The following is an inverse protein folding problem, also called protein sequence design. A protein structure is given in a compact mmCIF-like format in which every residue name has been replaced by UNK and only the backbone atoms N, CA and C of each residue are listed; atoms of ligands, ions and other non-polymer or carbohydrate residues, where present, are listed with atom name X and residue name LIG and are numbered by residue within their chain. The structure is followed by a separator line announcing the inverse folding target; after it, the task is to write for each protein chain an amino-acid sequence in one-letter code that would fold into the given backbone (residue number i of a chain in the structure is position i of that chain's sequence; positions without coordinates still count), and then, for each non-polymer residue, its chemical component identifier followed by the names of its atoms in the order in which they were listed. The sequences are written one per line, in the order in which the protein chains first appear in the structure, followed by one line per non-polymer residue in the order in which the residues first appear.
data_IF_205762555127
#
_entry.id   IF_205762555127
#
_cell.length_a   1.000
_cell.length_b   1.000
_cell.length_c   1.000
_cell.angle_alpha   90.00
_cell.angle_beta   90.00
_cell.angle_gamma   90.00
#
_symmetry.space_group_name_H-M   'P 1'
#
loop_
_entity.id
_entity.type
_entity.pdbx_description
1 polymer ?
#
# COMPACT_ATOMS: atom_id res chain seq x y z
N UNK A 1 -8.73 13.38 1.76
CA UNK A 1 -8.85 14.21 0.28
C UNK A 1 -7.51 13.59 0.14
N UNK A 2 -8.11 12.48 -1.06
CA UNK A 2 -6.57 11.89 -1.51
C UNK A 2 -5.69 13.36 -2.26
N UNK A 3 -4.68 12.69 -2.26
CA UNK A 3 -3.72 14.04 -2.53
C UNK A 3 -2.29 13.43 -3.65
N UNK A 4 -2.24 12.16 -3.92
CA UNK A 4 -1.44 11.17 -5.36
C UNK A 4 -2.47 10.37 -5.59
N UNK A 5 -2.26 9.90 -6.81
CA UNK A 5 -2.52 8.12 -7.21
C UNK A 5 -1.43 7.50 -6.96
N UNK A 6 -1.59 5.98 -6.73
CA UNK A 6 -0.91 4.89 -6.35
C UNK A 6 -0.03 5.28 -7.48
N UNK A 7 0.02 4.72 -8.76
CA UNK A 7 0.53 4.43 -9.93
C UNK A 7 1.98 5.60 -10.09
N UNK A 8 1.40 6.99 -9.14
CA UNK A 8 1.84 8.05 -10.26
C UNK A 8 3.35 8.48 -9.01
N UNK A 9 3.50 7.52 -7.85
CA UNK A 9 4.47 7.64 -6.43
C UNK A 9 6.15 7.84 -7.26
N UNK A 10 7.10 8.30 -7.14
CA UNK A 10 7.85 8.37 -7.94
C UNK A 10 9.33 8.50 -6.75
N UNK A 11 11.04 8.57 -7.54
CA UNK A 11 11.68 8.83 -6.47
C UNK A 11 11.82 10.70 -6.15
N UNK A 12 10.83 11.26 -6.97
CA UNK A 12 11.14 12.88 -6.92
C UNK A 12 10.25 13.01 -5.51
N UNK A 13 9.64 12.23 -5.11
CA UNK A 13 8.22 12.40 -4.19
C UNK A 13 8.79 11.84 -2.60
N UNK A 14 10.44 11.56 -2.78
CA UNK A 14 11.06 11.19 -1.20
C UNK A 14 10.94 11.78 -0.21
N UNK A 15 10.35 11.18 1.53
CA UNK A 15 10.50 12.04 2.20
C UNK A 15 8.99 12.92 1.97
N UNK A 16 8.33 12.96 0.97
CA UNK A 16 7.09 13.77 0.94
C UNK A 16 5.52 12.60 2.13
N UNK A 17 5.31 13.01 2.69
CA UNK A 17 3.51 12.76 3.02
C UNK A 17 2.96 12.92 2.31
N UNK A 18 2.22 11.42 1.78
CA UNK A 18 1.69 11.39 0.73
C UNK A 18 0.06 10.30 1.56
N UNK A 19 -1.44 11.13 0.84
CA UNK A 19 -2.52 10.36 1.18
C UNK A 19 -2.93 9.59 0.19
N UNK A 20 -3.01 8.88 0.26
CA UNK A 20 -3.51 7.32 -1.07
C UNK A 20 -4.82 6.91 -0.65
N UNK A 21 -5.80 6.71 -1.50
CA UNK A 21 -7.26 5.85 -1.54
C UNK A 21 -7.14 4.96 -2.64
N UNK A 22 -7.55 4.03 -2.56
CA UNK A 22 -7.69 2.56 -3.24
C UNK A 22 -7.82 1.53 -2.73
N UNK A 23 -7.95 0.52 -3.12
CA UNK A 23 -8.32 -1.26 -3.12
C UNK A 23 -7.06 -2.19 -2.92
N UNK A 24 -7.00 -2.88 -1.27
CA UNK A 24 -5.67 -3.44 -1.11
C UNK A 24 -5.98 -4.63 -2.30
N UNK A 25 -5.13 -4.63 -2.81
CA UNK A 25 -5.20 -5.90 -4.43
C UNK A 25 -4.10 -6.70 -3.82
N UNK A 26 -3.53 -6.96 -2.87
CA UNK A 26 -3.05 -7.97 -2.32
C UNK A 26 -2.14 -7.54 -0.82
N UNK A 27 -2.81 -8.46 0.57
CA UNK A 27 -1.29 -8.58 1.57
C UNK A 27 -0.54 -9.77 1.51
N UNK A 28 0.59 -9.19 1.95
CA UNK A 28 1.78 -9.71 2.52
C UNK A 28 2.33 -10.00 3.82
N UNK A 29 2.56 -10.97 4.56
CA UNK A 29 2.63 -10.96 6.03
C UNK A 29 3.99 -11.98 6.11
N UNK A 30 5.54 -11.06 6.27
CA UNK A 30 6.43 -11.53 7.22
C UNK A 30 7.11 -11.07 7.91
N UNK A 31 5.94 -11.94 9.34
CA UNK A 31 6.63 -12.40 10.11
C UNK A 31 6.68 -10.75 11.06
N UNK A 32 5.82 -10.12 11.50
CA UNK A 32 6.33 -8.69 12.03
C UNK A 32 6.02 -7.65 10.85
N UNK A 33 5.72 -7.62 9.38
CA UNK A 33 6.19 -6.46 8.69
C UNK A 33 4.97 -6.72 7.76
N UNK A 34 3.93 -5.91 7.39
CA UNK A 34 3.38 -6.32 6.78
C UNK A 34 2.86 -5.04 5.66
N UNK A 35 2.66 -6.14 4.04
CA UNK A 35 2.72 -5.15 2.91
C UNK A 35 1.38 -5.25 2.23
N UNK A 36 0.94 -3.90 1.87
CA UNK A 36 -0.32 -3.85 1.10
C UNK A 36 0.60 -3.86 -0.58
N UNK A 37 -0.47 -3.98 -1.39
CA UNK A 37 -0.05 -3.33 -2.51
C UNK A 37 -1.58 -2.71 -2.90
N UNK A 38 -1.84 -1.59 -2.41
CA UNK A 38 -2.84 -0.80 -2.77
C UNK A 38 -2.57 -0.10 -4.14
N UNK A 39 -3.98 -0.22 -4.97
CA UNK A 39 -4.01 -0.49 -6.30
C UNK A 39 -5.30 0.77 -6.19
N UNK A 40 -4.79 1.79 -7.28
CA UNK A 40 -6.27 2.60 -8.06
C UNK A 40 -5.93 2.26 -9.17
N UNK A 41 -6.95 3.74 -10.12
CA UNK A 41 -6.70 3.27 -11.53
C UNK A 41 -5.52 3.62 -12.29
N UNK A 42 -4.34 4.30 -11.36
CA UNK A 42 -2.90 4.50 -12.31
C UNK A 42 -1.93 3.53 -11.81
N UNK A 43 -2.47 2.62 -10.88
CA UNK A 43 -1.55 1.76 -10.92
C UNK A 43 -1.69 1.27 -9.49
N UNK A 44 -0.35 0.36 -9.44
CA UNK A 44 -0.17 -0.13 -7.93
C UNK A 44 0.90 -0.24 -7.17
N UNK A 45 0.80 0.51 -5.84
CA UNK A 45 1.67 0.93 -5.08
C UNK A 45 2.05 0.40 -3.65
N UNK A 46 3.30 0.13 -2.84
CA UNK A 46 3.53 -0.58 -2.00
C UNK A 46 3.26 -0.21 -0.90
N UNK A 47 2.53 -0.25 0.08
CA UNK A 47 2.44 0.18 1.63
C UNK A 47 3.10 -0.58 2.77
N UNK A 48 3.65 -0.24 3.15
CA UNK A 48 4.64 -1.17 4.55
C UNK A 48 4.10 -0.34 5.74
N UNK A 49 3.57 -1.34 6.49
CA UNK A 49 3.58 -1.36 7.91
C UNK A 49 4.79 -2.48 8.78
N UNK A 50 5.52 -1.64 10.02
CA UNK A 50 5.83 -2.50 10.37
C UNK A 50 5.58 -2.23 11.92
N UNK A 51 5.88 -2.89 13.00
CA UNK A 51 5.32 -3.31 14.81
C UNK A 51 5.36 -1.67 15.35
N UNK A 52 6.83 -0.32 14.76
CA UNK A 52 6.42 1.01 15.42
C UNK A 52 5.50 1.55 15.15
N UNK A 53 4.49 1.41 14.36
CA UNK A 53 3.28 1.68 13.66
C UNK A 53 2.05 1.26 14.21
N UNK A 54 2.05 0.54 15.46
CA UNK A 54 1.24 -0.10 16.52
C UNK A 54 0.05 -0.27 16.31
N UNK A 55 -0.84 0.97 16.25
CA UNK A 55 -2.28 1.33 15.52
C UNK A 55 -2.92 1.11 14.38
N UNK A 56 -1.78 1.23 13.30
CA UNK A 56 -1.93 0.94 11.43
C UNK A 56 -1.71 -0.96 11.65
N UNK A 57 -1.08 -1.21 12.05
CA UNK A 57 -0.31 -2.20 12.47
C UNK A 57 -1.52 -3.11 12.47
N UNK A 58 -2.04 -3.12 13.47
CA UNK A 58 -3.23 -3.72 14.13
C UNK A 58 -4.40 -3.79 13.06
N UNK A 59 -4.53 -2.97 12.61
CA UNK A 59 -5.87 -2.56 10.75
C UNK A 59 -5.30 -3.26 10.23
N UNK A 60 -3.71 -2.46 9.73
CA UNK A 60 -3.42 -3.79 8.45
C UNK A 60 -3.40 -5.12 8.50
N UNK A 61 -3.33 -5.98 9.92
CA UNK A 61 -2.98 -7.40 9.78
C UNK A 61 -4.85 -7.80 9.82
N UNK A 62 -5.98 -7.30 9.31
CA UNK A 62 -7.33 -7.50 9.43
C UNK A 62 -7.49 -7.00 7.92
N UNK A 63 -6.39 -6.36 7.27
CA UNK A 63 -6.87 -6.26 5.57
C UNK A 63 -7.50 -7.65 5.17
N UNK A 64 -8.01 -7.49 4.06
CA UNK A 64 -8.21 -8.26 3.20
C UNK A 64 -8.47 -7.76 1.62
N UNK A 65 -8.15 -8.47 0.97
CA UNK A 65 -8.41 -8.49 -0.68
C UNK A 65 -9.45 -7.60 -0.93
N UNK A 66 -9.47 -6.29 -2.05
CA UNK A 66 -10.23 -5.62 -2.77
C UNK A 66 -11.06 -4.88 -1.02
N UNK A 67 -10.56 -4.52 0.09
CA UNK A 67 -10.69 -3.51 0.84
C UNK A 67 -10.73 -2.46 0.63
N UNK A 68 -11.75 -1.35 0.50
CA UNK A 68 -11.26 0.11 0.16
C UNK A 68 -10.84 0.81 1.24
N UNK A 69 -9.42 1.23 1.20
CA UNK A 69 -8.66 2.16 2.79
C UNK A 69 -8.70 3.32 1.97
N UNK A 70 -8.17 4.28 2.84
CA UNK A 70 -7.20 5.48 2.94
C UNK A 70 -5.86 4.90 3.40
N UNK A 71 -5.07 5.81 3.17
CA UNK A 71 -3.85 5.57 3.91
C UNK A 71 -2.70 6.97 3.96
N UNK A 72 -2.20 7.13 5.00
CA UNK A 72 -1.24 8.70 5.11
C UNK A 72 0.16 7.61 5.83
N UNK A 73 1.17 8.18 4.88
CA UNK A 73 2.31 7.55 5.08
C UNK A 73 3.52 8.49 4.12
N UNK A 74 4.27 8.16 4.56
CA UNK A 74 5.91 8.91 4.00
C UNK A 74 6.34 7.92 2.58
N UNK A 75 6.91 8.44 1.80
CA UNK A 75 7.55 7.97 0.65
C UNK A 75 8.78 7.43 1.08
N UNK A 76 9.33 6.46 0.57
CA UNK A 76 10.48 6.20 0.52
C UNK A 76 11.56 5.11 -0.29
N UNK A 77 12.68 5.07 -0.47
CA UNK A 77 12.85 4.34 -1.48
C UNK A 77 12.74 2.53 -0.51
N UNK A 78 12.59 1.81 -1.74
CA UNK A 78 12.93 -0.05 -1.44
C UNK A 78 14.30 -0.49 -0.92
N UNK A 79 14.69 -0.78 -0.07
CA UNK A 79 15.81 -2.13 0.05
C UNK A 79 16.22 -2.22 -1.69
N UNK A 80 17.51 -2.16 -1.84
CA UNK A 80 18.21 -2.32 -3.31
C UNK A 80 17.35 -4.18 -4.12
N UNK A 81 17.52 -4.76 -2.71
CA UNK A 81 16.91 -6.37 -2.92
C UNK A 81 15.62 -6.22 -3.46
N UNK A 82 14.74 -5.53 -3.06
CA UNK A 82 13.34 -5.55 -3.04
C UNK A 82 13.16 -4.55 -4.30
N UNK A 83 13.79 -3.98 -4.76
CA UNK A 83 13.26 -3.00 -6.20
C UNK A 83 12.53 -3.94 -7.08
N UNK A 84 11.31 -3.57 -7.40
CA UNK A 84 10.63 -4.74 -8.09
C UNK A 84 10.59 -3.68 -10.06
N UNK A 85 10.98 -3.98 -10.87
CA UNK A 85 11.22 -3.53 -12.53
C UNK A 85 10.18 -3.95 -12.93
N UNK A 86 9.16 -4.50 -12.49
CA UNK A 86 7.76 -4.77 -13.14
C UNK A 86 6.64 -4.30 -12.95
N UNK A 87 7.36 -2.86 -11.80
CA UNK A 87 6.09 -1.72 -11.09
C UNK A 87 6.48 -0.32 -11.46
N UNK A 88 5.68 0.55 -11.72
CA UNK A 88 5.60 1.97 -11.71
C UNK A 88 6.59 2.40 -11.08
N UNK A 89 5.79 1.84 -10.11
CA UNK A 89 6.46 2.86 -7.79
C UNK A 89 7.55 1.38 -7.48
N UNK A 90 8.51 0.23 -8.78
CA UNK A 90 9.09 -0.59 -8.06
C UNK A 90 10.44 -0.22 -7.00
N UNK A 91 10.78 1.16 -7.59
CA UNK A 91 11.79 2.01 -6.46
C UNK A 91 11.45 2.43 -5.26
N UNK A 92 9.83 2.73 -4.99
CA UNK A 92 9.38 3.31 -4.13
C UNK A 92 8.72 2.70 -3.57
N UNK A 93 8.66 2.66 -1.81
CA UNK A 93 7.02 2.50 -1.04
C UNK A 93 6.85 3.43 -0.13
N UNK A 94 5.39 3.48 0.28
CA UNK A 94 4.63 4.09 1.21
C UNK A 94 4.93 3.44 2.95
N UNK A 95 5.67 4.02 3.61
CA UNK A 95 5.57 4.05 5.03
C UNK A 95 4.42 4.23 5.78
N UNK A 96 3.33 3.17 6.21
CA UNK A 96 1.74 3.79 6.45
C UNK A 96 2.01 4.07 7.70
N UNK A 97 1.49 5.50 8.08
CA UNK A 97 1.37 5.68 9.59
C UNK A 97 0.14 5.87 9.91
N UNK A 98 -0.83 6.23 8.98
CA UNK A 98 -2.56 5.95 9.22
C UNK A 98 -2.83 5.12 8.23
N UNK A 99 -3.66 4.06 8.83
CA UNK A 99 -4.67 3.62 7.87
C UNK A 99 -6.15 3.94 8.11
N UNK A 100 -7.47 3.97 7.68
CA UNK A 100 -8.51 3.51 7.77
C UNK A 100 -9.16 3.39 5.98
N UNK A 101 -10.47 2.17 7.12
CA UNK A 101 -10.81 1.18 6.31
C UNK A 101 -12.16 2.12 5.97
N UNK A 102 -12.12 2.61 4.59
CA UNK A 102 -13.51 3.40 4.09
C UNK A 102 -14.42 2.61 3.60
N UNK A 103 -14.61 1.19 3.33
CA UNK A 103 -15.11 0.22 2.98
C UNK A 103 -14.62 -1.42 2.96
N UNK A 104 -15.40 -2.13 3.10
CA UNK A 104 -14.92 -3.48 3.58
C UNK A 104 -15.53 -4.22 2.13
N UNK A 105 -14.82 -5.07 1.93
CA UNK A 105 -15.37 -6.15 0.99
C UNK A 105 -15.57 -7.85 1.18
N UNK A 106 -16.92 -8.10 0.80
CA UNK A 106 -16.50 -9.60 0.53
C UNK A 106 -15.50 -10.16 -0.29
N UNK A 107 -15.43 -11.23 0.60
CA UNK A 107 -14.39 -12.30 -1.04
C UNK A 107 -14.91 -12.31 -2.51
N UNK A 108 -13.80 -11.82 -3.43
CA UNK A 108 -14.70 -11.88 -4.61
C UNK A 108 -14.78 -13.15 -4.64
N UNK A 109 -15.99 -13.16 -6.11
CA UNK A 109 -16.22 -14.52 -6.41
C UNK A 109 -14.87 -15.24 -7.58
N UNK A 110 -13.81 -14.57 -7.61
CA UNK A 110 -12.86 -14.61 -8.42
C UNK A 110 -11.88 -13.78 -8.04
N UNK A 111 -10.26 -14.37 -8.35
CA UNK A 111 -9.29 -13.96 -8.19
C UNK A 111 -9.06 -12.50 -9.23
N UNK A 112 -8.35 -11.15 -8.87
CA UNK A 112 -8.52 -10.28 -9.95
C UNK A 112 -6.48 -11.01 -9.90
N UNK A 113 -6.36 -11.61 -11.01
CA UNK A 113 -5.55 -11.43 -11.75
C UNK A 113 -4.44 -10.72 -12.11
N UNK A 114 -3.04 -10.86 -11.69
CA UNK A 114 -1.55 -10.02 -12.23
C UNK A 114 -1.37 -10.04 -13.61
N UNK A 115 -2.20 -9.11 -14.63
CA UNK A 115 -2.00 -9.03 -15.61
C UNK A 115 -0.90 -7.84 -15.93
#
# INVERSE_FOLDING_TARGET
MRSHYCGEIRPEHLQQEVRLNGWVNRRRDHGGIIFLDLRDHRGVIQVVFDPDTDASFALADQMRNEFVIEVVGLVRLRDPAAINPKMLTGEVEVLGQQLTVLNRSETPPFQLDEH
#
